data_IF_119449381183
#
_entry.id   IF_119449381183
#
_cell.length_a   1.000
_cell.length_b   1.000
_cell.length_c   1.000
_cell.angle_alpha   90.00
_cell.angle_beta   90.00
_cell.angle_gamma   90.00
#
_symmetry.space_group_name_H-M   'P 1'
#
loop_
_entity.id
_entity.type
_entity.pdbx_description
1 polymer ?
#
# COMPACT_ATOMS: atom_id res chain seq x y z
N UNK A 1 -12.78 27.58 0.59
CA UNK A 1 -13.56 26.20 0.38
C UNK A 1 -13.08 25.36 -0.14
N UNK A 2 -11.62 25.18 -0.42
CA UNK A 2 -10.47 23.91 -1.17
C UNK A 2 -10.47 23.36 0.06
N UNK A 3 -9.91 23.83 1.07
CA UNK A 3 -9.02 23.56 2.57
C UNK A 3 -10.29 22.82 2.93
N UNK A 4 -11.71 23.48 3.38
CA UNK A 4 -12.36 22.38 3.97
C UNK A 4 -12.80 21.45 3.32
N UNK A 5 -13.21 21.43 1.83
CA UNK A 5 -13.20 19.93 1.53
C UNK A 5 -12.27 18.49 1.90
N UNK A 6 -10.78 18.95 1.33
CA UNK A 6 -9.87 18.53 2.02
C UNK A 6 -9.79 17.46 2.98
N UNK A 7 -10.57 18.96 4.25
CA UNK A 7 -9.99 18.34 6.03
C UNK A 7 -11.75 17.35 5.66
N UNK A 8 -12.97 17.46 5.34
CA UNK A 8 -13.84 16.42 5.27
C UNK A 8 -13.12 14.93 4.51
N UNK A 9 -12.68 15.03 3.53
CA UNK A 9 -12.23 13.89 3.13
C UNK A 9 -11.38 13.57 3.83
N UNK A 10 -10.25 13.83 4.43
CA UNK A 10 -9.37 13.08 5.47
C UNK A 10 -9.85 12.37 6.53
N UNK A 11 -11.05 13.39 6.91
CA UNK A 11 -12.33 12.95 8.59
C UNK A 11 -12.76 11.63 8.18
N UNK A 12 -13.84 11.27 7.25
CA UNK A 12 -13.80 10.53 6.59
C UNK A 12 -13.15 8.81 6.60
N UNK A 13 -12.13 9.43 6.01
CA UNK A 13 -11.17 8.58 5.54
C UNK A 13 -10.63 7.42 7.03
N UNK A 14 -9.98 8.56 8.25
CA UNK A 14 -10.14 8.42 9.72
C UNK A 14 -10.93 7.45 10.24
N UNK A 15 -12.53 7.63 9.88
CA UNK A 15 -13.90 7.25 10.36
C UNK A 15 -13.50 5.80 9.78
N UNK A 16 -13.55 5.65 8.71
CA UNK A 16 -13.03 3.95 8.02
C UNK A 16 -12.06 3.52 8.24
N UNK A 17 -10.97 3.99 8.83
CA UNK A 17 -10.33 3.07 8.96
C UNK A 17 -10.22 3.16 10.44
N UNK A 18 -10.05 4.01 11.69
CA UNK A 18 -11.03 3.50 12.96
C UNK A 18 -12.24 2.54 12.62
N UNK A 19 -12.85 2.47 12.04
CA UNK A 19 -14.07 1.13 12.11
C UNK A 19 -13.14 -0.33 11.99
N UNK A 20 -12.32 -0.23 10.79
CA UNK A 20 -11.90 -1.44 9.86
C UNK A 20 -10.65 -1.79 11.40
N UNK A 21 -9.83 -0.66 12.06
CA UNK A 21 -8.96 -1.21 12.87
C UNK A 21 -9.95 -1.80 14.80
N UNK A 22 -11.26 -1.72 14.42
CA UNK A 22 -11.46 -1.59 15.75
C UNK A 22 -11.97 -3.22 15.45
N UNK A 23 -12.90 -3.24 14.06
CA UNK A 23 -13.17 -4.83 13.84
C UNK A 23 -12.49 -5.77 13.90
N UNK A 24 -11.14 -5.77 13.11
CA UNK A 24 -9.88 -6.41 13.10
C UNK A 24 -9.12 -6.77 14.77
N UNK A 25 -9.18 -5.44 15.61
CA UNK A 25 -8.97 -5.97 16.75
C UNK A 25 -9.74 -6.87 17.69
N UNK A 26 -11.38 -7.03 17.58
CA UNK A 26 -12.24 -7.67 17.89
C UNK A 26 -11.90 -8.98 17.71
N UNK A 27 -11.21 -9.07 16.63
CA UNK A 27 -10.67 -10.59 16.05
C UNK A 27 -9.72 -11.10 17.37
N UNK A 28 -8.98 -10.03 17.00
CA UNK A 28 -6.78 -10.35 17.38
C UNK A 28 -6.89 -9.35 18.38
N UNK A 29 -7.17 -9.58 20.17
CA UNK A 29 -6.86 -8.08 20.38
C UNK A 29 -5.33 -8.25 21.01
N UNK A 30 -4.92 -9.25 20.97
CA UNK A 30 -3.59 -8.66 21.17
C UNK A 30 -2.38 -9.22 19.83
N UNK A 31 -2.54 -8.88 18.82
CA UNK A 31 -1.58 -8.67 17.99
C UNK A 31 -0.85 -7.17 18.19
N UNK A 32 0.28 -7.14 17.90
CA UNK A 32 0.95 -6.01 18.10
C UNK A 32 1.02 -4.85 16.84
N UNK A 33 0.68 -5.34 15.52
CA UNK A 33 0.68 -4.59 14.81
C UNK A 33 -0.87 -3.90 14.74
N UNK A 34 -1.63 -4.80 14.55
CA UNK A 34 -2.95 -4.33 15.61
C UNK A 34 -3.20 -2.75 16.42
N UNK A 35 -2.63 -3.14 17.99
CA UNK A 35 -2.24 -2.50 18.87
C UNK A 35 -1.14 -1.42 18.69
N UNK A 36 -0.16 -1.13 17.73
CA UNK A 36 0.36 0.27 17.09
C UNK A 36 -0.86 0.71 15.97
N UNK A 37 -1.46 0.38 15.32
CA UNK A 37 -2.53 0.88 14.52
C UNK A 37 -3.31 1.78 14.90
N UNK A 38 -3.67 1.06 16.22
CA UNK A 38 -4.68 1.96 17.12
C UNK A 38 -3.98 3.13 17.71
N UNK A 39 -2.76 2.71 18.75
CA UNK A 39 -2.13 3.70 19.18
C UNK A 39 -1.97 5.18 18.11
N UNK A 40 -1.17 4.66 16.85
CA UNK A 40 -0.83 5.76 15.71
C UNK A 40 -2.29 6.26 15.34
N UNK A 41 -3.23 5.83 15.42
CA UNK A 41 -4.67 6.39 14.92
C UNK A 41 -5.50 6.98 15.96
N UNK A 42 -5.03 6.65 17.20
CA UNK A 42 -5.69 8.06 18.07
C UNK A 42 -4.66 9.05 18.16
N UNK A 43 -3.47 9.11 17.87
CA UNK A 43 -2.78 10.32 17.91
C UNK A 43 -3.00 11.23 16.40
N UNK A 44 -3.22 10.49 15.46
CA UNK A 44 -3.56 10.76 13.87
C UNK A 44 -4.40 11.25 14.14
N UNK A 45 -5.85 10.88 15.52
CA UNK A 45 -7.39 11.59 15.41
C UNK A 45 -7.10 12.82 16.40
N UNK A 46 -5.91 13.05 17.60
CA UNK A 46 -5.78 14.35 18.66
C UNK A 46 -5.07 14.90 16.98
N UNK A 47 -3.95 15.01 16.27
CA UNK A 47 -3.53 15.65 15.80
C UNK A 47 -4.43 16.50 14.31
N UNK A 48 -5.25 15.87 13.99
CA UNK A 48 -6.42 16.28 13.33
C UNK A 48 -7.72 17.51 13.87
N UNK A 49 -7.62 17.07 14.89
CA UNK A 49 -8.96 17.49 16.25
C UNK A 49 -8.38 19.13 16.70
N UNK A 50 -6.71 18.59 16.54
CA UNK A 50 -6.51 19.56 17.24
C UNK A 50 -5.32 20.52 16.13
N UNK A 51 -5.86 20.36 15.03
CA UNK A 51 -5.09 20.71 13.86
C UNK A 51 -4.97 22.86 13.90
N UNK A 52 -5.56 23.18 14.79
CA UNK A 52 -5.46 24.54 15.07
C UNK A 52 -3.70 25.32 15.45
N UNK A 53 -3.08 24.09 16.02
CA UNK A 53 -1.82 25.21 16.44
C UNK A 53 -0.60 24.02 16.18
N UNK A 54 -0.37 22.75 15.54
CA UNK A 54 0.91 22.48 15.45
C UNK A 54 1.29 21.11 14.27
N UNK A 55 0.28 20.27 13.56
CA UNK A 55 -0.10 19.69 12.83
C UNK A 55 0.01 19.96 11.50
N UNK A 56 1.17 19.33 10.13
CA UNK A 56 1.16 20.00 9.17
C UNK A 56 0.16 18.35 7.97
N UNK A 57 -0.22 18.81 7.12
CA UNK A 57 -0.41 18.22 6.29
C UNK A 57 -0.09 16.67 5.86
N UNK A 58 1.11 17.08 5.78
CA UNK A 58 2.18 15.62 5.50
C UNK A 58 2.42 14.57 6.88
N UNK A 59 2.46 15.29 7.84
CA UNK A 59 2.76 14.18 9.08
C UNK A 59 1.29 13.36 9.41
N UNK A 60 0.20 14.25 9.00
CA UNK A 60 -1.24 13.46 8.98
C UNK A 60 -1.34 12.47 8.30
N UNK A 61 -1.22 12.62 7.08
CA UNK A 61 -0.47 11.75 5.92
C UNK A 61 0.01 10.51 5.92
N UNK A 62 1.41 10.84 6.70
CA UNK A 62 2.39 10.09 7.05
C UNK A 62 1.79 8.99 8.39
N UNK A 63 0.98 9.70 9.53
CA UNK A 63 0.74 9.31 10.66
C UNK A 63 -0.52 7.88 9.55
N UNK A 64 -1.36 8.34 8.77
CA UNK A 64 -2.42 7.68 8.19
C UNK A 64 -1.43 6.46 7.46
N UNK A 65 -0.97 7.05 6.53
CA UNK A 65 0.09 5.60 6.27
C UNK A 65 0.78 4.23 6.55
N UNK A 66 0.97 4.58 8.10
CA UNK A 66 1.48 3.77 8.93
C UNK A 66 0.46 3.01 9.16
N UNK A 67 -1.30 3.61 9.68
CA UNK A 67 -2.11 2.84 10.25
C UNK A 67 -2.55 1.82 8.94
N UNK A 68 -2.29 2.24 7.57
CA UNK A 68 -2.69 1.41 6.46
C UNK A 68 -2.09 0.00 6.94
N UNK A 69 -0.78 0.71 6.38
CA UNK A 69 0.54 -0.09 6.78
C UNK A 69 0.45 -1.39 7.51
N UNK A 70 0.26 -0.91 8.92
CA UNK A 70 -0.09 -1.75 10.07
C UNK A 70 -0.99 -2.78 9.82
N UNK A 71 -2.26 -2.24 9.59
CA UNK A 71 -3.50 -3.20 9.42
C UNK A 71 -3.55 -3.81 8.07
N UNK A 72 -2.77 -3.72 7.21
CA UNK A 72 -2.77 -4.17 5.86
C UNK A 72 -1.87 -5.54 5.85
N UNK A 73 -0.90 -5.16 6.88
CA UNK A 73 0.34 -6.27 7.26
C UNK A 73 -0.13 -7.34 7.98
N UNK A 74 -1.07 -6.96 9.15
CA UNK A 74 -1.90 -8.44 9.83
C UNK A 74 -3.11 -9.15 8.88
N UNK A 75 -3.50 -8.26 8.12
CA UNK A 75 -4.49 -8.98 6.81
C UNK A 75 -3.59 -9.65 5.94
N UNK A 76 -2.47 -9.23 5.45
CA UNK A 76 -1.52 -10.04 4.57
C UNK A 76 -1.11 -11.71 5.12
N UNK A 77 -0.45 -11.10 6.48
CA UNK A 77 0.13 -12.24 7.14
C UNK A 77 -1.16 -13.46 7.31
N UNK A 78 -2.39 -12.84 7.62
CA UNK A 78 -3.51 -13.50 7.56
C UNK A 78 -3.90 -14.33 6.27
N UNK A 79 -3.57 -14.04 5.41
CA UNK A 79 -4.03 -14.77 4.11
C UNK A 79 -2.45 -15.72 3.57
N UNK A 80 -1.27 -15.16 3.62
CA UNK A 80 -0.13 -16.28 3.96
C UNK A 80 -0.46 -17.65 4.60
N UNK A 81 -0.98 -17.06 6.15
CA UNK A 81 -0.78 -18.66 7.36
C UNK A 81 -2.06 -19.31 6.62
N UNK A 82 -2.99 -18.42 6.12
CA UNK A 82 -4.05 -19.34 5.17
C UNK A 82 -3.92 -19.94 4.04
N UNK A 83 -2.60 -19.81 3.23
CA UNK A 83 -2.46 -20.42 1.67
C UNK A 83 -2.61 -20.28 0.73
N UNK A 84 -3.82 -18.81 1.22
CA UNK A 84 -4.15 -17.78 0.05
C UNK A 84 -5.79 -18.93 -0.13
N UNK A 85 -6.71 -18.84 0.69
CA UNK A 85 -8.19 -19.36 -0.21
C UNK A 85 -8.46 -18.94 -1.42
N UNK A 86 -8.90 -19.79 -2.26
CA UNK A 86 -9.18 -19.55 -3.70
C UNK A 86 -10.40 -19.00 -3.35
N UNK A 87 -11.37 -19.05 -2.65
CA UNK A 87 -12.53 -18.73 -2.43
C UNK A 87 -12.44 -16.77 -1.84
N UNK A 88 -11.86 -16.80 -1.33
CA UNK A 88 -11.92 -15.34 -0.29
C UNK A 88 -10.57 -14.45 -1.09
N UNK A 89 -9.28 -14.98 -1.32
CA UNK A 89 -7.95 -14.42 -1.68
C UNK A 89 -8.21 -13.54 -3.22
N UNK A 90 -8.79 -13.42 -3.81
CA UNK A 90 -9.10 -13.02 -5.17
C UNK A 90 -9.47 -11.64 -4.66
N UNK A 91 -10.61 -11.43 -3.92
CA UNK A 91 -11.13 -10.18 -3.22
C UNK A 91 -10.21 -9.87 -2.47
N UNK A 92 -9.69 -10.24 -0.96
CA UNK A 92 -9.08 -9.71 -0.10
C UNK A 92 -7.22 -9.11 -1.05
N UNK A 93 -6.88 -9.83 -2.03
CA UNK A 93 -5.93 -9.04 -2.85
C UNK A 93 -6.50 -7.77 -3.36
N UNK A 94 -7.66 -7.65 -4.07
CA UNK A 94 -7.55 -6.67 -4.89
C UNK A 94 -8.53 -5.74 -3.44
N UNK A 95 -8.65 -5.95 -2.20
CA UNK A 95 -9.07 -4.89 -0.81
C UNK A 95 -7.67 -3.87 -0.56
N UNK A 96 -6.80 -5.18 -0.46
CA UNK A 96 -5.21 -4.83 0.00
C UNK A 96 -4.27 -3.77 -0.69
N UNK A 97 -4.57 -4.40 -2.24
CA UNK A 97 -3.94 -3.39 -3.18
C UNK A 97 -4.90 -1.98 -2.73
N UNK A 98 -5.90 -1.48 -2.91
CA UNK A 98 -6.80 -0.21 -2.72
C UNK A 98 -6.51 -0.06 -1.84
N UNK A 99 -6.28 -0.33 -0.49
CA UNK A 99 -5.94 0.26 0.34
C UNK A 99 -4.32 0.43 0.68
N UNK A 100 -3.12 -0.46 0.59
CA UNK A 100 -1.79 0.17 -0.05
C UNK A 100 -2.19 1.33 -1.41
N UNK A 101 -2.70 1.66 -2.08
CA UNK A 101 -2.86 2.63 -2.84
C UNK A 101 -3.58 3.64 -2.49
N UNK A 102 -4.60 3.60 -1.36
CA UNK A 102 -5.14 5.13 -0.80
C UNK A 102 -4.15 5.73 -0.09
N UNK A 103 -3.13 6.10 0.30
CA UNK A 103 -2.18 6.51 0.71
C UNK A 103 -1.64 7.92 -0.34
N UNK A 104 -1.31 7.27 -1.56
CA UNK A 104 -0.84 7.84 -2.65
C UNK A 104 -2.05 9.07 -3.39
N UNK A 105 -3.06 8.17 -3.39
CA UNK A 105 -4.01 9.14 -3.86
C UNK A 105 -4.43 10.18 -3.15
N UNK A 106 -4.28 9.77 -1.91
CA UNK A 106 -4.94 10.79 -0.91
C UNK A 106 -4.12 12.08 -1.07
N UNK A 107 -2.47 11.83 -0.79
CA UNK A 107 -1.83 12.60 -1.04
C UNK A 107 -1.94 13.56 -1.97
N UNK A 108 -2.00 13.05 -3.23
CA UNK A 108 -2.14 13.43 -4.54
C UNK A 108 -3.34 14.48 -4.65
N UNK A 109 -4.30 14.23 -4.24
CA UNK A 109 -5.75 14.94 -3.94
C UNK A 109 -5.34 16.06 -2.74
N UNK A 110 -4.79 15.98 -1.84
CA UNK A 110 -4.86 16.67 -0.93
C UNK A 110 -3.63 18.12 -0.95
N UNK A 111 -2.75 17.34 -1.43
CA UNK A 111 -1.81 18.68 -1.54
C UNK A 111 -1.26 18.56 -3.51
N UNK A 112 -1.89 19.10 -4.57
CA UNK A 112 -2.42 19.26 -5.40
C UNK A 112 -0.72 19.81 -6.31
N UNK A 113 0.29 19.85 -5.74
CA UNK A 113 1.31 20.67 -6.02
C UNK A 113 2.23 20.46 -5.06
N UNK A 114 2.39 18.98 -4.44
CA UNK A 114 3.90 18.56 -4.03
C UNK A 114 4.01 17.26 -4.28
N UNK A 115 4.63 16.77 -4.88
CA UNK A 115 5.12 15.26 -5.43
C UNK A 115 4.97 14.43 -3.62
N UNK A 116 4.32 13.29 -4.33
CA UNK A 116 4.02 12.53 -3.45
C UNK A 116 4.84 11.96 -2.32
N UNK A 117 6.08 12.10 -3.21
CA UNK A 117 7.52 11.60 -2.76
C UNK A 117 7.67 12.54 -1.17
N UNK A 118 6.80 13.71 -1.13
CA UNK A 118 7.66 14.94 -0.91
C UNK A 118 6.65 14.95 0.81
N UNK A 119 5.47 14.58 0.30
CA UNK A 119 4.46 14.24 1.25
C UNK A 119 4.49 13.58 2.49
N UNK A 120 4.64 12.19 1.66
CA UNK A 120 4.52 10.60 2.22
C UNK A 120 5.76 10.41 2.81
N UNK A 121 6.83 11.15 2.29
CA UNK A 121 8.44 10.81 2.51
C UNK A 121 8.58 9.42 1.67
N UNK A 122 9.98 9.51 1.91
CA UNK A 122 10.89 8.04 0.63
C UNK A 122 10.65 6.58 1.61
N UNK A 123 10.61 6.43 2.74
CA UNK A 123 10.36 5.64 3.80
C UNK A 123 8.54 5.05 3.90
N UNK A 124 7.92 5.79 3.68
CA UNK A 124 6.39 5.82 3.20
C UNK A 124 6.14 4.63 2.55
N UNK A 125 6.47 5.78 1.37
CA UNK A 125 6.55 5.52 -0.27
C UNK A 125 6.84 4.37 -0.93
N UNK A 126 8.34 4.06 -0.35
CA UNK A 126 8.99 2.85 -0.85
C UNK A 126 8.41 1.55 -0.20
N UNK A 127 8.30 1.44 1.02
CA UNK A 127 7.60 0.80 1.84
C UNK A 127 6.15 0.39 1.03
N UNK A 128 4.99 0.95 0.61
CA UNK A 128 4.03 1.33 0.26
C UNK A 128 4.15 0.04 -1.15
N UNK A 129 4.84 0.75 -2.00
CA UNK A 129 5.28 -0.20 -3.55
C UNK A 129 5.59 -1.60 -3.08
N UNK A 130 6.96 -1.56 -2.12
CA UNK A 130 7.20 -2.54 -1.38
C UNK A 130 6.39 -3.70 -0.98
N UNK A 131 5.12 -3.16 -0.28
CA UNK A 131 4.15 -4.05 -0.15
C UNK A 131 3.44 -4.77 -1.06
N UNK A 132 2.84 -3.68 -1.76
CA UNK A 132 2.08 -4.02 -3.29
C UNK A 132 2.60 -4.89 -3.99
N UNK A 133 4.17 -5.09 -4.18
CA UNK A 133 4.73 -6.18 -4.92
C UNK A 133 4.85 -7.07 -4.09
N UNK A 134 5.25 -7.51 -2.94
CA UNK A 134 5.45 -8.02 -2.30
C UNK A 134 3.98 -9.19 -1.95
N UNK A 135 2.98 -8.34 -1.60
CA UNK A 135 1.63 -9.17 -2.15
C UNK A 135 1.31 -9.90 -3.46
N UNK A 136 1.05 -9.32 -4.24
CA UNK A 136 1.09 -10.07 -5.72
C UNK A 136 2.53 -11.28 -5.89
N UNK A 137 3.41 -10.86 -5.23
CA UNK A 137 4.82 -11.90 -5.36
C UNK A 137 4.36 -13.34 -4.23
N UNK A 138 3.83 -13.28 -3.07
CA UNK A 138 3.49 -14.27 -2.63
C UNK A 138 2.33 -15.37 -2.30
N UNK A 139 1.31 -13.92 -3.35
CA UNK A 139 -0.18 -14.51 -3.73
C UNK A 139 0.16 -15.55 -5.32
N UNK A 140 1.28 -15.42 -6.01
CA UNK A 140 1.45 -15.77 -7.37
C UNK A 140 2.28 -16.91 -6.53
N UNK A 141 3.38 -17.03 -6.14
CA UNK A 141 4.00 -17.96 -5.44
C UNK A 141 3.32 -19.35 -4.94
N UNK A 142 2.05 -18.86 -4.25
CA UNK A 142 1.52 -19.79 -3.12
C UNK A 142 0.50 -20.44 -5.07
N UNK A 143 -0.37 -20.25 -5.46
CA UNK A 143 -0.87 -20.15 -6.49
C UNK A 143 0.09 -20.81 -7.81
N UNK A 144 0.90 -20.60 -7.82
CA UNK A 144 1.82 -21.22 -8.88
C UNK A 144 1.83 -23.12 -8.34
N UNK A 145 1.62 -23.34 -7.34
CA UNK A 145 1.84 -24.39 -6.67
C UNK A 145 0.69 -25.50 -7.12
N UNK A 146 -0.53 -24.75 -7.66
CA UNK A 146 -1.79 -25.18 -8.09
C UNK A 146 -2.03 -25.43 -9.46
N UNK A 147 -0.81 -26.01 -10.19
CA UNK A 147 -1.31 -26.43 -11.58
C UNK A 147 -2.39 -26.26 -12.13
N UNK A 148 -3.80 -26.93 -11.44
CA UNK A 148 -4.91 -27.01 -12.26
C UNK A 148 -5.43 -25.63 -11.93
N UNK A 149 -4.98 -24.78 -11.07
CA UNK A 149 -6.12 -22.93 -10.99
C UNK A 149 -5.08 -22.47 -12.10
N UNK A 150 -3.72 -22.55 -12.10
CA UNK A 150 -2.70 -22.02 -13.35
C UNK A 150 -3.69 -22.02 -14.84
N UNK A 151 -3.93 -23.28 -15.28
CA UNK A 151 -4.00 -23.52 -16.25
C UNK A 151 -5.84 -22.80 -17.12
N UNK A 152 -6.38 -22.59 -15.64
CA UNK A 152 -7.86 -22.07 -15.82
C UNK A 152 -7.53 -20.58 -15.70
N UNK A 153 -6.84 -19.68 -15.07
CA UNK A 153 -6.33 -18.87 -14.93
C UNK A 153 -5.14 -17.76 -15.24
N UNK A 154 -4.66 -18.64 -16.38
CA UNK A 154 -3.21 -17.96 -16.79
C UNK A 154 -3.08 -16.42 -16.75
N UNK A 155 -4.60 -16.06 -17.66
CA UNK A 155 -4.07 -14.34 -17.73
C UNK A 155 -4.13 -13.38 -16.54
N UNK A 156 -4.75 -13.98 -15.92
CA UNK A 156 -4.94 -13.20 -13.99
C UNK A 156 -3.76 -13.55 -13.55
N UNK A 157 -2.94 -14.94 -13.48
CA UNK A 157 -1.61 -15.36 -12.69
C UNK A 157 -1.04 -14.29 -13.52
N UNK A 158 -0.59 -14.06 -14.60
CA UNK A 158 0.34 -12.97 -15.61
C UNK A 158 0.19 -11.79 -15.15
N UNK A 159 -1.03 -11.25 -15.20
CA UNK A 159 -0.90 -9.92 -14.63
C UNK A 159 -0.38 -9.54 -13.25
N UNK A 160 -1.36 -10.42 -12.57
CA UNK A 160 -0.17 -10.39 -10.99
C UNK A 160 1.05 -10.23 -10.97
N UNK A 161 1.67 -11.26 -11.56
CA UNK A 161 3.23 -10.87 -11.49
C UNK A 161 3.69 -9.83 -12.34
N UNK A 162 3.35 -9.12 -13.24
CA UNK A 162 3.91 -8.15 -14.15
C UNK A 162 3.22 -7.02 -13.13
N UNK A 163 2.04 -6.70 -12.59
CA UNK A 163 1.78 -6.07 -11.92
C UNK A 163 2.51 -5.58 -10.66
N UNK A 164 3.18 -7.20 -9.83
CA UNK A 164 3.69 -7.40 -8.76
C UNK A 164 5.57 -6.72 -9.08
N UNK A 165 6.03 -7.03 -10.37
CA UNK A 165 7.06 -6.72 -10.55
C UNK A 165 7.06 -5.39 -11.07
N UNK A 166 5.97 -4.29 -11.50
CA UNK A 166 6.02 -3.20 -11.41
C UNK A 166 6.33 -2.07 -10.24
N UNK A 167 5.26 -2.61 -9.39
CA UNK A 167 5.37 -2.23 -7.80
C UNK A 167 7.03 -2.09 -7.67
N UNK A 168 7.45 -3.23 -7.49
CA UNK A 168 8.99 -3.44 -7.48
C UNK A 168 9.81 -2.72 -7.74
N UNK A 169 9.56 -2.01 -9.11
CA UNK A 169 10.77 -1.20 -9.83
C UNK A 169 10.09 0.38 -9.69
N UNK A 170 8.71 0.71 -8.97
CA UNK A 170 8.43 1.71 -8.24
C UNK A 170 8.74 2.05 -6.87
N UNK A 171 9.11 1.04 -6.36
CA UNK A 171 10.04 0.75 -5.29
C UNK A 171 11.25 1.40 -5.49
N UNK A 172 11.73 0.46 -6.30
CA UNK A 172 13.53 0.60 -6.11
C UNK A 172 14.06 2.32 -6.54
N UNK A 173 12.55 2.75 -7.98
CA UNK A 173 12.97 4.38 -8.52
C UNK A 173 12.24 5.34 -7.24
N UNK A 174 11.89 4.77 -5.81
CA UNK A 174 11.86 6.00 -4.78
C UNK A 174 13.15 6.59 -4.53
N UNK A 175 14.43 5.81 -4.14
CA UNK A 175 15.26 6.51 -4.07
C UNK A 175 16.35 6.73 -4.71
N UNK A 176 16.12 5.76 -5.77
CA UNK A 176 16.71 6.09 -6.67
C UNK A 176 16.62 6.09 -8.37
N UNK A 177 16.55 7.56 -9.09
CA UNK A 177 16.23 7.90 -10.19
C UNK A 177 17.03 6.64 -11.04
N UNK A 178 16.72 5.39 -11.50
CA UNK A 178 17.65 4.42 -12.42
C UNK A 178 17.76 5.23 -13.56
N UNK A 179 18.64 6.13 -13.70
CA UNK A 179 19.20 6.57 -15.26
C UNK A 179 19.60 5.49 -15.14
N UNK A 180 19.19 4.74 -16.15
CA UNK A 180 20.08 3.63 -17.31
C UNK A 180 21.08 4.52 -18.03
N UNK A 181 22.33 4.01 -17.54
CA UNK A 181 23.47 4.87 -18.51
C UNK A 181 23.42 4.11 -19.46
N UNK A 182 23.99 4.79 -20.92
CA UNK A 182 24.21 4.54 -22.15
C UNK A 182 24.98 3.88 -21.91
N UNK A 183 25.43 3.68 -21.13
CA UNK A 183 26.66 2.40 -21.06
C UNK A 183 25.59 0.87 -20.77
N UNK A 184 24.69 0.74 -20.03
CA UNK A 184 23.86 -0.29 -19.73
C UNK A 184 23.18 -1.26 -21.05
N UNK A 185 24.00 -2.78 -21.23
CA UNK A 185 23.50 -3.53 -22.32
C UNK A 185 22.32 -4.52 -21.93
N UNK A 186 21.32 -4.11 -22.49
CA UNK A 186 20.59 -4.94 -22.69
C UNK A 186 20.69 -6.04 -23.31
N UNK A 187 20.60 -7.40 -22.69
CA UNK A 187 20.63 -8.20 -23.84
C UNK A 187 18.73 -8.73 -24.53
N UNK A 188 18.41 -8.30 -23.65
CA UNK A 188 16.52 -8.67 -24.24
C UNK A 188 16.06 -7.03 -24.06
N UNK A 189 15.07 -6.87 -24.93
CA UNK A 189 14.05 -5.76 -25.19
C UNK A 189 12.83 -5.34 -24.03
N UNK A 190 12.57 -6.50 -23.87
CA UNK A 190 11.49 -6.28 -22.60
C UNK A 190 12.00 -5.98 -21.19
N UNK A 191 13.50 -6.50 -21.17
CA UNK A 191 14.05 -5.91 -19.75
C UNK A 191 14.16 -4.61 -19.90
N UNK A 192 14.49 -4.16 -20.97
CA UNK A 192 15.02 -2.40 -21.36
C UNK A 192 13.57 -2.00 -21.24
N UNK A 193 12.43 -2.08 -21.72
CA UNK A 193 11.14 -1.40 -21.55
C UNK A 193 10.57 -1.12 -20.06
N UNK A 194 10.98 -2.51 -19.44
CA UNK A 194 10.44 -2.41 -18.19
C UNK A 194 11.08 -1.54 -17.27
N UNK A 195 12.30 -1.21 -17.36
CA UNK A 195 13.45 -0.15 -16.44
C UNK A 195 12.97 0.95 -17.08
N UNK A 196 12.79 1.37 -18.31
CA UNK A 196 12.56 2.74 -18.96
C UNK A 196 10.92 3.87 -18.41
N UNK A 197 10.03 2.57 -17.82
CA UNK A 197 8.88 3.21 -17.53
C UNK A 197 9.13 3.89 -16.48
#
# INVERSE_FOLDING_TARGET
MADYRRLVELDRRIVELESKCAALRAERADDDYLQNAATVLEKLKNSYTHAGESSSLPRLLQDYTQVILDITFYEENKLVDQEFPEEISPFKIQELLQDLTEPELLAARLAPGQEVQAVLGLELLECVYWRRGALLYMYCHTLHQRKQWIKKNKATFLKCVQEGVRYLLKMLQVRSSVKLSDAVVFHDSSTANLLSE
#
